data_IF_775584609149
#
_entry.id   IF_775584609149
#
_cell.length_a   1.000
_cell.length_b   1.000
_cell.length_c   1.000
_cell.angle_alpha   90.00
_cell.angle_beta   90.00
_cell.angle_gamma   90.00
#
_symmetry.space_group_name_H-M   'P 1'
#
loop_
_entity.id
_entity.type
_entity.pdbx_description
1 polymer ?
#
# COMPACT_ATOMS: atom_id res chain seq x y z
N UNK A 1 -9.73 -4.36 18.50
CA UNK A 1 -9.98 -3.40 17.22
C UNK A 1 -9.64 -4.26 15.81
N UNK A 2 -10.65 -4.69 15.52
CA UNK A 2 -10.79 -5.24 13.65
C UNK A 2 -10.29 -4.28 12.69
N UNK A 3 -9.13 -4.13 12.45
CA UNK A 3 -7.96 -3.39 11.48
C UNK A 3 -8.02 -4.36 10.61
N UNK A 4 -7.84 -4.16 9.41
CA UNK A 4 -6.74 -4.42 8.32
C UNK A 4 -5.95 -3.42 7.82
N UNK A 5 -4.81 -3.61 7.52
CA UNK A 5 -4.04 -3.47 6.39
C UNK A 5 -3.57 -4.28 5.29
N UNK A 6 -3.60 -3.60 4.10
CA UNK A 6 -3.76 -4.12 2.69
C UNK A 6 -2.18 -3.69 1.89
N UNK A 7 -1.24 -4.68 1.69
CA UNK A 7 -0.21 -4.03 1.38
C UNK A 7 -0.31 -4.69 0.12
N UNK A 8 -0.40 -3.88 -1.31
CA UNK A 8 -0.12 -4.09 -2.51
C UNK A 8 1.44 -4.62 -2.83
N UNK A 9 1.54 -5.66 -3.34
CA UNK A 9 3.38 -5.85 -3.77
C UNK A 9 3.03 -6.90 -5.11
N UNK A 10 4.13 -6.90 -5.70
CA UNK A 10 4.42 -7.34 -6.81
C UNK A 10 5.51 -8.57 -6.56
N UNK A 11 5.20 -9.73 -7.36
CA UNK A 11 6.48 -10.53 -7.76
C UNK A 11 8.06 -10.05 -7.94
N UNK A 12 9.20 -9.85 -7.30
CA UNK A 12 10.46 -8.97 -7.80
C UNK A 12 11.07 -9.56 -8.83
N UNK A 13 10.64 -9.81 -10.24
CA UNK A 13 11.30 -10.29 -11.50
C UNK A 13 11.70 -9.03 -12.01
N UNK A 14 12.86 -9.07 -12.28
CA UNK A 14 13.51 -7.68 -13.77
C UNK A 14 12.78 -7.76 -14.43
N UNK A 15 12.63 -6.73 -14.83
CA UNK A 15 12.12 -5.69 -15.61
C UNK A 15 10.20 -5.12 -15.72
N UNK A 16 9.71 -5.89 -14.42
CA UNK A 16 8.58 -5.84 -14.38
C UNK A 16 8.48 -4.92 -12.84
N UNK A 17 9.16 -4.77 -12.34
CA UNK A 17 8.92 -3.83 -11.10
C UNK A 17 10.28 -2.83 -11.28
N UNK A 18 9.47 -1.57 -10.91
CA UNK A 18 10.69 -0.04 -10.80
C UNK A 18 11.41 -0.17 -12.36
N UNK A 19 9.87 0.20 -13.09
CA UNK A 19 10.71 0.00 -15.03
C UNK A 19 11.36 1.42 -14.94
N UNK A 20 10.80 2.57 -14.38
CA UNK A 20 11.62 3.92 -14.27
C UNK A 20 12.84 3.85 -14.32
N UNK A 21 12.79 3.15 -12.78
CA UNK A 21 14.31 3.03 -12.28
C UNK A 21 14.89 2.51 -12.90
N UNK A 22 14.77 1.01 -13.30
CA UNK A 22 15.32 0.30 -14.38
C UNK A 22 16.21 0.74 -15.27
N UNK A 23 15.63 1.94 -16.45
CA UNK A 23 15.81 2.96 -17.59
C UNK A 23 17.17 2.82 -16.94
N UNK A 24 17.33 3.54 -15.61
CA UNK A 24 18.74 4.39 -15.32
C UNK A 24 19.95 3.26 -14.94
N UNK A 25 19.55 2.65 -14.01
CA UNK A 25 20.21 1.29 -13.14
C UNK A 25 20.09 -0.11 -13.34
N UNK A 26 19.66 -0.48 -14.58
CA UNK A 26 19.62 -1.94 -15.07
C UNK A 26 17.97 -2.21 -14.24
N UNK A 27 17.79 -3.60 -14.81
CA UNK A 27 16.17 -4.36 -14.66
C UNK A 27 17.35 -5.22 -13.50
N UNK A 28 17.78 -5.80 -13.05
CA UNK A 28 18.40 -6.16 -12.20
C UNK A 28 18.87 -5.73 -10.61
N UNK A 29 19.20 -4.62 -10.96
CA UNK A 29 19.57 -3.47 -9.79
C UNK A 29 18.45 -2.53 -9.28
N UNK A 30 17.39 -2.42 -10.20
CA UNK A 30 15.52 -1.98 -9.93
C UNK A 30 15.13 -2.48 -8.77
N UNK A 31 15.26 -3.98 -9.06
CA UNK A 31 14.83 -5.09 -8.68
C UNK A 31 15.48 -5.22 -7.29
N UNK A 32 16.58 -5.66 -6.94
CA UNK A 32 17.33 -4.99 -6.09
C UNK A 32 16.47 -4.28 -5.09
N UNK A 33 16.55 -3.22 -5.48
CA UNK A 33 16.04 -1.85 -4.79
C UNK A 33 14.82 -1.96 -4.44
N UNK A 34 13.76 -2.48 -5.51
CA UNK A 34 12.39 -2.71 -5.10
C UNK A 34 12.17 -3.80 -3.68
N UNK A 35 13.16 -4.97 -3.36
CA UNK A 35 13.23 -5.81 -2.55
C UNK A 35 13.70 -5.34 -1.24
N UNK A 36 14.46 -4.34 -1.14
CA UNK A 36 14.40 -3.02 -0.22
C UNK A 36 13.64 -2.64 0.32
N UNK A 37 13.12 -2.19 -0.40
CA UNK A 37 11.69 -1.19 0.13
C UNK A 37 10.44 -2.16 0.41
N UNK A 38 10.60 -2.83 0.02
CA UNK A 38 9.68 -4.29 0.81
C UNK A 38 10.19 -4.77 1.68
N UNK A 39 11.09 -4.82 2.02
CA UNK A 39 11.89 -4.89 3.47
C UNK A 39 11.70 -3.98 4.59
N UNK A 40 11.77 -2.93 3.98
CA UNK A 40 12.00 -1.67 5.00
C UNK A 40 9.90 -1.53 5.61
N UNK A 41 9.36 -1.66 4.19
CA UNK A 41 7.66 -1.60 4.70
C UNK A 41 7.45 -2.73 5.83
N UNK A 42 8.15 -4.05 5.93
CA UNK A 42 8.02 -5.19 6.84
C UNK A 42 8.72 -4.82 7.81
N UNK A 43 9.95 -4.11 8.18
CA UNK A 43 10.27 -3.64 9.70
C UNK A 43 9.58 -2.42 10.22
N UNK A 44 8.83 -1.36 9.36
CA UNK A 44 8.75 -0.48 9.82
C UNK A 44 7.02 -0.59 10.21
N UNK A 45 6.48 -0.97 9.93
CA UNK A 45 5.10 -1.81 10.12
C UNK A 45 4.21 -2.49 10.70
N UNK A 46 5.34 -3.93 10.26
CA UNK A 46 4.77 -5.11 11.45
C UNK A 46 4.52 -5.28 12.67
N UNK A 47 5.94 -4.38 12.89
CA UNK A 47 6.24 -4.56 14.69
C UNK A 47 5.03 -4.62 15.48
N UNK A 48 4.69 -3.26 14.81
CA UNK A 48 3.15 -2.49 15.75
C UNK A 48 2.11 -2.41 14.84
N UNK A 49 1.74 -2.87 13.72
CA UNK A 49 0.63 -3.28 13.27
C UNK A 49 -0.12 -4.49 13.45
N UNK A 50 0.88 -5.23 14.23
CA UNK A 50 0.54 -6.65 14.47
C UNK A 50 -0.21 -6.79 16.19
N UNK A 51 -0.05 -5.64 16.61
CA UNK A 51 -1.00 -5.42 17.79
C UNK A 51 -2.21 -4.62 17.61
N UNK A 52 -2.16 -3.63 16.35
CA UNK A 52 -3.12 -3.20 16.15
C UNK A 52 -4.12 -3.70 15.23
N UNK A 53 -4.45 -4.71 14.38
CA UNK A 53 -4.85 -6.08 13.56
C UNK A 53 -3.99 -6.79 12.77
N UNK A 54 -4.62 -7.44 11.38
CA UNK A 54 -3.58 -8.00 10.71
C UNK A 54 -3.32 -7.73 9.47
N UNK A 55 -2.41 -7.82 8.67
CA UNK A 55 -1.67 -7.88 7.44
C UNK A 55 -2.19 -8.49 6.43
N UNK A 56 -3.02 -8.08 5.40
CA UNK A 56 -2.72 -8.96 3.97
C UNK A 56 -1.88 -8.29 2.81
N UNK A 57 -0.92 -9.48 2.39
CA UNK A 57 0.00 -9.03 1.35
C UNK A 57 -1.02 -9.34 0.02
N UNK A 58 -1.77 -8.11 -0.73
CA UNK A 58 -1.85 -8.14 -2.36
C UNK A 58 -1.44 -8.34 -3.11
N UNK A 59 -1.14 -9.59 -3.60
CA UNK A 59 -0.32 -9.98 -4.38
C UNK A 59 -0.46 -9.90 -5.92
N UNK A 60 0.57 -9.70 -7.02
CA UNK A 60 0.41 -9.72 -8.40
C UNK A 60 1.77 -10.22 -8.83
N UNK A 61 1.99 -11.30 -9.79
CA UNK A 61 0.09 -11.96 -10.55
C UNK A 61 0.31 -13.33 -9.65
N UNK A 62 -0.83 -13.96 -10.05
CA UNK A 62 -1.90 -14.82 -9.37
C UNK A 62 -1.48 -16.25 -9.12
N UNK A 63 -0.20 -16.62 -9.94
CA UNK A 63 0.37 -18.02 -10.86
C UNK A 63 1.93 -17.48 -9.68
N UNK A 64 2.30 -16.71 -8.74
CA UNK A 64 3.41 -16.60 -7.90
C UNK A 64 3.21 -16.58 -6.73
N UNK A 65 1.80 -17.23 -6.51
CA UNK A 65 1.17 -17.11 -4.85
C UNK A 65 2.09 -17.88 -3.61
N UNK A 66 2.75 -19.37 -4.31
CA UNK A 66 3.69 -19.68 -3.27
C UNK A 66 5.07 -19.23 -3.10
N UNK A 67 5.60 -18.69 -4.29
CA UNK A 67 7.22 -18.10 -4.15
C UNK A 67 7.18 -16.63 -3.71
N UNK A 68 5.59 -16.36 -3.47
CA UNK A 68 5.68 -14.54 -2.80
C UNK A 68 5.37 -15.22 -1.58
N UNK A 69 4.80 -16.05 -1.32
CA UNK A 69 4.90 -16.73 0.27
C UNK A 69 5.67 -16.75 0.98
N UNK A 70 6.59 -17.68 0.81
CA UNK A 70 7.65 -18.37 1.02
C UNK A 70 9.12 -16.71 0.91
N UNK A 71 8.79 -15.91 0.11
CA UNK A 71 9.52 -14.90 -0.06
C UNK A 71 9.58 -13.63 1.00
N UNK A 72 7.99 -13.46 1.28
CA UNK A 72 7.63 -12.68 2.43
C UNK A 72 7.71 -13.38 3.79
N UNK A 73 7.76 -14.72 3.89
CA UNK A 73 7.43 -15.09 5.29
C UNK A 73 9.44 -14.99 5.46
N UNK A 74 10.17 -15.59 4.59
CA UNK A 74 11.89 -15.08 5.07
C UNK A 74 12.05 -13.93 5.17
N UNK A 75 11.21 -12.43 4.80
CA UNK A 75 11.76 -11.27 5.09
C UNK A 75 11.40 -11.39 6.62
N UNK A 76 9.68 -11.94 6.87
CA UNK A 76 9.26 -11.44 8.09
C UNK A 76 10.21 -12.11 9.21
N UNK A 77 11.20 -13.49 8.97
CA UNK A 77 11.61 -14.35 9.93
C UNK A 77 12.81 -13.08 9.98
N UNK A 78 13.61 -12.55 8.98
CA UNK A 78 14.76 -11.85 8.72
C UNK A 78 14.62 -10.57 9.78
N UNK A 79 13.26 -10.24 9.92
CA UNK A 79 12.72 -9.13 10.50
C UNK A 79 12.75 -9.02 11.98
N UNK A 80 12.59 -10.58 12.51
CA UNK A 80 12.80 -11.04 13.90
C UNK A 80 10.90 -10.94 13.87
N UNK A 81 10.35 -11.25 12.89
CA UNK A 81 8.76 -11.10 13.34
C UNK A 81 8.24 -12.48 13.40
N UNK A 82 7.84 -12.93 14.43
CA UNK A 82 7.49 -14.69 14.31
C UNK A 82 6.48 -14.95 14.56
N UNK A 83 4.90 -13.57 14.21
CA UNK A 83 3.56 -13.93 14.38
C UNK A 83 3.07 -14.42 12.73
N UNK A 84 3.08 -14.96 12.15
CA UNK A 84 2.59 -15.57 10.85
C UNK A 84 1.22 -15.68 10.73
N UNK A 85 0.55 -15.51 11.92
CA UNK A 85 -1.02 -15.32 12.70
C UNK A 85 -1.81 -14.38 12.04
N UNK A 86 -1.20 -13.46 12.52
CA UNK A 86 -1.21 -11.90 11.50
C UNK A 86 -1.10 -11.22 10.19
N UNK A 87 -0.75 -12.12 9.36
CA UNK A 87 -0.22 -12.35 7.83
C UNK A 87 -0.89 -13.13 7.15
N UNK A 88 -1.57 -12.88 6.36
CA UNK A 88 -2.51 -13.43 5.53
C UNK A 88 -2.12 -12.85 3.67
N UNK A 89 -2.45 -13.56 2.54
CA UNK A 89 -1.92 -13.23 1.27
C UNK A 89 -3.84 -13.37 0.55
N UNK A 90 -3.54 -12.33 -0.48
CA UNK A 90 -4.77 -12.52 -1.44
C UNK A 90 -4.00 -12.06 -2.81
N UNK A 91 -4.68 -12.59 -3.63
CA UNK A 91 -4.13 -12.24 -5.20
C UNK A 91 -4.88 -11.06 -5.40
N UNK A 92 -4.18 -9.86 -6.23
CA UNK A 92 -5.14 -9.25 -6.66
C UNK A 92 -6.19 -9.46 -8.03
N UNK A 93 -7.07 -8.59 -7.81
CA UNK A 93 -8.69 -8.88 -8.77
C UNK A 93 -7.43 -8.29 -10.35
N UNK A 94 -8.18 -8.75 -11.32
CA UNK A 94 -8.19 -8.03 -12.97
C UNK A 94 -8.32 -6.80 -12.87
N UNK A 95 -8.05 -6.00 -13.87
CA UNK A 95 -8.75 -4.44 -13.75
C UNK A 95 -7.44 -3.40 -13.84
N UNK A 96 -7.87 -2.28 -13.76
CA UNK A 96 -6.70 -1.15 -13.47
C UNK A 96 -6.97 -1.16 -11.71
N UNK A 97 -6.18 -0.06 -11.41
CA UNK A 97 -5.43 -0.33 -10.00
C UNK A 97 -6.92 0.52 -8.85
N UNK A 98 -8.39 1.12 -9.53
CA UNK A 98 -9.49 0.96 -8.94
C UNK A 98 -10.04 -0.25 -8.52
N UNK A 99 -10.29 -1.17 -9.73
CA UNK A 99 -10.81 -2.41 -9.43
C UNK A 99 -10.25 -3.18 -8.85
N UNK A 100 -8.97 -3.18 -8.50
CA UNK A 100 -7.81 -3.97 -7.55
C UNK A 100 -8.05 -3.50 -6.56
N UNK A 101 -8.38 -1.84 -5.51
CA UNK A 101 -8.36 -1.56 -4.85
C UNK A 101 -9.68 -1.77 -4.05
N UNK A 102 -10.73 -1.36 -5.03
CA UNK A 102 -12.01 -1.84 -4.67
C UNK A 102 -12.47 -3.33 -4.68
N UNK A 103 -11.97 -4.29 -5.18
CA UNK A 103 -12.01 -5.81 -4.71
C UNK A 103 -11.47 -6.02 -3.37
N UNK A 104 -9.96 -5.22 -3.16
CA UNK A 104 -9.72 -5.69 -1.96
C UNK A 104 -10.53 -4.94 -0.69
N UNK A 105 -10.66 -3.75 -0.90
CA UNK A 105 -11.77 -3.20 0.28
C UNK A 105 -12.64 -4.02 0.57
N UNK A 106 -13.80 -4.17 -0.29
CA UNK A 106 -15.04 -5.04 -0.23
C UNK A 106 -15.03 -6.27 0.43
N UNK A 107 -13.42 -7.18 -0.06
CA UNK A 107 -13.23 -8.44 0.41
C UNK A 107 -12.82 -8.36 1.74
N UNK A 108 -12.34 -7.06 2.13
CA UNK A 108 -12.11 -7.10 3.59
C UNK A 108 -13.57 -6.70 4.67
N UNK A 109 -14.47 -5.42 4.09
CA UNK A 109 -15.32 -5.55 4.76
C UNK A 109 -16.31 -6.99 4.76
N UNK A 110 -16.34 -7.69 3.67
CA UNK A 110 -17.12 -8.87 3.79
C UNK A 110 -16.68 -9.66 4.94
N UNK A 111 -15.34 -9.53 5.48
CA UNK A 111 -14.82 -10.32 6.28
C UNK A 111 -14.72 -9.63 7.98
N UNK A 112 -15.64 -8.20 7.99
CA UNK A 112 -16.10 -8.01 9.02
C UNK A 112 -14.66 -6.95 9.91
N UNK A 113 -14.14 -6.69 8.97
CA UNK A 113 -13.01 -5.60 8.94
C UNK A 113 -13.67 -4.16 9.00
N UNK A 114 -13.18 -3.59 10.45
CA UNK A 114 -13.74 -2.10 10.52
C UNK A 114 -13.08 -0.89 9.68
N UNK A 115 -11.70 -1.04 9.85
CA UNK A 115 -11.20 0.08 9.09
C UNK A 115 -9.99 -0.58 8.11
N UNK A 116 -9.90 -0.29 6.82
CA UNK A 116 -9.28 -0.94 6.25
C UNK A 116 -8.13 0.22 6.02
N UNK A 117 -7.08 -0.10 5.83
CA UNK A 117 -5.88 1.05 5.05
C UNK A 117 -5.61 0.06 3.88
N UNK A 118 -5.44 1.10 2.72
CA UNK A 118 -4.16 0.41 2.17
C UNK A 118 -3.03 1.16 1.36
N UNK A 119 -1.58 0.20 1.32
CA UNK A 119 -0.71 1.07 0.69
C UNK A 119 0.41 0.47 -0.06
N UNK A 120 1.04 0.96 -0.77
CA UNK A 120 1.94 0.47 -1.70
C UNK A 120 3.12 0.33 -1.04
N UNK A 121 4.35 0.03 -2.06
CA UNK A 121 5.53 -0.54 -1.02
C UNK A 121 7.02 0.36 -1.36
N UNK A 122 6.15 1.25 -2.18
CA UNK A 122 7.19 2.66 -3.06
C UNK A 122 7.48 3.27 -1.96
N UNK A 123 6.74 3.91 -1.05
CA UNK A 123 7.30 4.82 0.26
C UNK A 123 7.72 4.21 1.22
N UNK A 124 9.19 5.06 1.13
CA UNK A 124 10.64 4.45 2.19
C UNK A 124 9.97 5.45 3.84
N UNK A 125 9.54 6.36 3.26
CA UNK A 125 9.35 7.03 4.54
C UNK A 125 7.58 6.83 5.47
N UNK A 126 7.12 5.74 4.94
CA UNK A 126 6.01 5.17 5.49
C UNK A 126 6.84 4.36 6.56
N UNK A 127 5.90 4.84 7.83
CA UNK A 127 6.20 4.06 9.26
C UNK A 127 4.75 3.88 10.11
N UNK A 128 4.90 3.33 11.13
CA UNK A 128 3.74 2.91 12.22
C UNK A 128 2.99 3.81 12.62
N UNK A 129 3.60 5.18 12.50
CA UNK A 129 2.80 6.22 13.14
C UNK A 129 1.93 6.45 12.15
N UNK A 130 2.32 6.59 10.92
CA UNK A 130 1.00 7.17 9.83
C UNK A 130 -0.01 6.22 10.10
N UNK A 131 0.23 4.74 10.01
CA UNK A 131 -0.60 3.75 9.67
C UNK A 131 -1.51 3.93 10.74
N UNK A 132 -0.96 4.34 12.13
CA UNK A 132 -1.82 4.92 13.39
C UNK A 132 -2.77 5.78 13.05
N UNK A 133 -2.13 7.29 12.56
CA UNK A 133 -2.86 8.12 12.21
C UNK A 133 -4.15 8.05 10.94
N UNK A 134 -3.48 6.99 9.92
CA UNK A 134 -4.56 6.96 9.28
C UNK A 134 -5.94 6.40 9.99
N UNK A 135 -5.41 5.06 10.88
CA UNK A 135 -6.76 4.73 11.45
C UNK A 135 -7.39 5.23 12.21
N UNK A 136 -6.73 6.40 12.74
CA UNK A 136 -7.66 7.40 13.84
C UNK A 136 -8.27 8.45 13.04
N UNK A 137 -7.90 8.39 12.03
CA UNK A 137 -8.77 9.61 11.01
C UNK A 137 -10.09 9.08 10.67
N UNK A 138 -10.22 7.79 10.74
CA UNK A 138 -11.46 7.10 10.59
C UNK A 138 -12.45 6.63 11.66
N UNK A 139 -13.07 8.05 11.93
CA UNK A 139 -14.01 8.17 13.00
C UNK A 139 -15.06 7.74 12.85
N UNK A 140 -15.91 7.42 11.73
CA UNK A 140 -17.22 7.06 11.25
C UNK A 140 -17.15 6.42 9.70
N UNK A 141 -18.41 5.68 9.52
CA UNK A 141 -18.57 5.53 7.88
C UNK A 141 -18.25 6.29 6.92
N UNK A 142 -18.64 7.40 6.88
CA UNK A 142 -18.01 7.98 6.10
C UNK A 142 -16.60 8.96 6.15
N UNK A 143 -16.06 8.70 6.74
CA UNK A 143 -14.51 9.00 6.60
C UNK A 143 -13.43 8.05 5.84
N UNK A 144 -12.55 8.87 5.34
CA UNK A 144 -11.52 8.28 4.32
C UNK A 144 -10.47 8.97 4.64
N UNK A 145 -9.27 8.60 4.59
CA UNK A 145 -8.01 9.27 4.68
C UNK A 145 -6.93 8.82 3.25
N UNK A 146 -6.70 9.69 3.19
CA UNK A 146 -5.76 9.78 1.59
C UNK A 146 -4.24 9.98 2.45
N UNK A 147 -3.01 9.14 2.31
CA UNK A 147 -1.51 9.73 2.17
C UNK A 147 -1.18 10.45 0.78
N UNK A 148 -1.11 11.54 0.62
CA UNK A 148 -0.74 12.45 -0.91
C UNK A 148 0.83 11.90 -1.20
N UNK A 149 1.37 11.56 -2.79
CA UNK A 149 2.60 11.66 -2.92
C UNK A 149 2.61 12.59 -3.70
N UNK A 150 4.07 12.71 -3.81
CA UNK A 150 4.55 14.44 -4.83
C UNK A 150 4.36 14.09 -6.37
N UNK A 151 3.98 13.00 -7.00
CA UNK A 151 3.70 13.07 -8.21
C UNK A 151 1.81 12.78 -8.93
N UNK A 152 1.46 13.02 -7.72
CA UNK A 152 -0.10 13.75 -8.07
C UNK A 152 -0.56 12.43 -7.26
N UNK A 153 -0.28 11.63 -7.04
CA UNK A 153 -1.05 10.38 -6.72
C UNK A 153 -1.02 9.67 -4.80
N UNK A 154 -1.31 9.08 -4.50
CA UNK A 154 -1.27 8.78 -2.88
C UNK A 154 -0.37 7.16 -2.52
N UNK A 155 0.03 7.46 -1.35
CA UNK A 155 1.23 6.04 -1.26
C UNK A 155 -0.23 5.42 -0.24
N UNK A 156 -1.06 5.95 0.00
CA UNK A 156 -2.14 4.95 1.51
C UNK A 156 -3.82 5.54 0.97
N UNK A 157 -4.27 4.83 0.98
CA UNK A 157 -5.95 5.14 1.12
C UNK A 157 -6.29 4.18 2.52
N UNK A 158 -7.60 5.10 3.04
CA UNK A 158 -7.94 4.29 4.40
C UNK A 158 -9.52 4.60 4.25
N UNK A 159 -10.56 3.64 4.49
CA UNK A 159 -11.83 3.99 4.95
C UNK A 159 -12.43 3.02 5.68
N UNK A 160 -13.80 3.36 6.34
CA UNK A 160 -14.36 2.80 7.64
C UNK A 160 -15.92 1.70 6.99
N UNK A 161 -15.68 1.97 5.73
CA UNK A 161 -17.27 1.20 5.69
C UNK A 161 -17.26 1.01 3.81
N UNK A 162 -18.13 0.20 3.31
CA UNK A 162 -18.56 0.10 1.67
C UNK A 162 -18.94 1.83 1.06
N UNK A 163 -19.38 2.28 2.20
CA UNK A 163 -19.85 4.01 1.54
C UNK A 163 -18.39 4.65 0.55
N UNK A 164 -17.12 4.04 1.19
CA UNK A 164 -15.98 4.74 0.66
C UNK A 164 -15.71 3.97 -0.86
N UNK A 165 -15.87 2.88 -0.89
CA UNK A 165 -15.79 2.23 -2.40
C UNK A 165 -16.10 3.10 -3.66
N UNK A 166 -17.19 3.32 -3.78
CA UNK A 166 -17.10 4.26 -5.06
C UNK A 166 -16.01 5.37 -5.35
N UNK A 167 -15.62 5.64 -4.23
CA UNK A 167 -13.93 6.50 -4.54
C UNK A 167 -13.41 6.21 -5.72
N UNK A 168 -12.91 5.02 -5.72
CA UNK A 168 -12.18 4.73 -7.05
C UNK A 168 -12.73 4.35 -8.13
N UNK A 169 -13.99 4.69 -8.64
CA UNK A 169 -14.63 5.26 -9.97
C UNK A 169 -14.05 5.94 -10.53
N UNK A 170 -13.80 5.84 -12.11
CA UNK A 170 -13.70 7.32 -12.95
C UNK A 170 -12.84 7.99 -12.34
N UNK A 171 -11.30 7.60 -12.43
CA UNK A 171 -10.22 8.22 -11.70
C UNK A 171 -9.35 7.66 -12.54
N UNK A 172 -8.36 8.82 -13.29
CA UNK A 172 -7.66 8.35 -14.13
C UNK A 172 -6.16 7.91 -13.59
N UNK A 173 -6.20 6.45 -13.45
CA UNK A 173 -4.90 6.08 -12.88
C UNK A 173 -3.60 5.94 -13.65
N UNK A 174 -2.50 6.29 -12.69
CA UNK A 174 -1.29 6.23 -13.15
C UNK A 174 -1.13 7.83 -14.08
N UNK A 175 -1.43 9.05 -13.62
CA UNK A 175 -1.65 10.22 -13.69
C UNK A 175 -1.52 11.20 -12.67
N UNK A 176 -0.71 12.43 -12.84
CA UNK A 176 -0.98 13.46 -11.85
C UNK A 176 -2.12 13.82 -11.53
N UNK A 177 -3.58 13.16 -11.20
CA UNK A 177 -4.87 13.82 -11.68
C UNK A 177 -5.48 12.94 -10.30
N UNK A 178 -4.77 12.07 -10.10
CA UNK A 178 -5.18 10.88 -9.26
C UNK A 178 -5.82 10.72 -7.68
N UNK A 179 -5.15 12.11 -7.13
CA UNK A 179 -5.30 12.79 -5.83
C UNK A 179 -6.56 13.71 -5.57
N UNK A 180 -6.58 14.82 -6.88
CA UNK A 180 -7.52 15.58 -7.27
C UNK A 180 -8.68 15.10 -7.58
N UNK A 181 -8.92 14.05 -8.37
CA UNK A 181 -10.08 13.63 -8.67
C UNK A 181 -10.32 12.74 -7.77
N UNK A 182 -9.83 12.07 -6.55
CA UNK A 182 -10.27 11.25 -5.83
C UNK A 182 -11.10 12.34 -4.80
N UNK A 183 -10.07 13.60 -4.38
CA UNK A 183 -11.20 14.75 -3.39
C UNK A 183 -12.44 15.00 -3.84
N UNK A 184 -12.33 15.51 -5.17
CA UNK A 184 -13.48 15.70 -6.07
C UNK A 184 -14.70 14.68 -5.99
N UNK A 185 -14.26 13.27 -6.07
CA UNK A 185 -15.06 12.25 -6.19
C UNK A 185 -15.53 11.89 -4.31
N UNK A 186 -14.67 12.15 -3.78
CA UNK A 186 -15.27 12.02 -2.16
C UNK A 186 -15.89 13.26 -1.68
N UNK A 187 -15.76 14.43 -2.05
CA UNK A 187 -16.90 15.64 -1.83
C UNK A 187 -18.05 15.17 -2.27
N UNK A 188 -18.76 14.61 -3.70
CA UNK A 188 -19.55 14.40 -4.59
C UNK A 188 -20.64 13.27 -3.41
N UNK A 189 -19.75 12.16 -3.40
CA UNK A 189 -19.90 11.37 -2.41
C UNK A 189 -20.28 11.61 -0.74
N UNK A 190 -20.07 12.64 -0.66
CA UNK A 190 -20.41 13.45 0.83
C UNK A 190 -19.34 12.94 1.85
N UNK A 191 -18.28 12.24 1.76
CA UNK A 191 -17.60 11.66 2.32
C UNK A 191 -16.98 12.72 3.11
N UNK A 192 -16.32 12.17 4.01
CA UNK A 192 -15.30 13.16 5.01
C UNK A 192 -14.27 12.81 4.83
N UNK A 193 -12.69 13.17 4.19
CA UNK A 193 -12.15 13.27 4.02
C UNK A 193 -10.69 14.02 4.55
N UNK A 194 -9.41 13.21 4.91
CA UNK A 194 -8.27 13.53 6.04
C UNK A 194 -6.90 13.53 5.35
N UNK A 195 -6.26 14.72 4.91
CA UNK A 195 -4.92 14.17 4.08
C UNK A 195 -3.81 14.27 5.20
N UNK A 196 -2.98 12.86 5.26
CA UNK A 196 -2.12 12.91 6.07
C UNK A 196 -0.70 13.89 5.29
N UNK A 197 0.21 13.78 6.20
CA UNK A 197 1.45 14.53 5.51
C UNK A 197 1.89 13.84 4.26
N UNK A 198 2.37 14.18 3.24
CA UNK A 198 2.70 14.02 1.63
C UNK A 198 4.28 13.34 1.49
N UNK A 199 4.64 12.15 1.38
CA UNK A 199 5.84 11.94 1.18
C UNK A 199 6.15 11.56 -0.31
N UNK A 200 7.15 11.22 -0.91
CA UNK A 200 7.65 10.82 -2.10
C UNK A 200 7.57 9.20 -2.30
N UNK A 201 7.06 8.83 -3.53
CA UNK A 201 7.59 7.45 -3.88
C UNK A 201 8.72 7.65 -4.59
N UNK A 202 9.93 5.91 -4.57
CA UNK A 202 10.72 5.73 -5.18
C UNK A 202 10.49 5.61 -6.48
N UNK A 203 10.13 5.97 -7.31
CA UNK A 203 10.04 5.59 -8.74
C UNK A 203 11.42 5.76 -9.77
N UNK A 204 12.46 6.70 -9.85
CA UNK A 204 13.65 7.43 -10.62
C UNK A 204 14.74 7.06 -9.66
N UNK A 205 15.93 7.54 -10.10
CA UNK A 205 17.13 7.24 -9.58
C UNK A 205 17.14 7.97 -8.45
N UNK A 206 17.04 9.17 -8.66
CA UNK A 206 16.93 10.46 -8.21
C UNK A 206 15.93 10.53 -7.10
N UNK A 207 15.22 9.63 -6.87
CA UNK A 207 14.01 9.46 -5.92
C UNK A 207 14.75 8.14 -4.88
N UNK A 208 15.15 7.21 -5.47
CA UNK A 208 16.48 6.20 -4.70
C UNK A 208 17.45 6.96 -3.67
N UNK A 209 18.09 7.65 -4.22
CA UNK A 209 19.47 8.60 -4.07
C UNK A 209 18.58 9.46 -2.60
N UNK A 210 17.69 9.81 -2.92
CA UNK A 210 17.33 11.24 -2.11
C UNK A 210 17.01 10.04 -0.61
N UNK A 211 16.35 8.95 -0.33
CA UNK A 211 16.32 8.05 0.58
C UNK A 211 17.14 6.87 1.44
N UNK A 212 18.19 6.71 0.40
CA UNK A 212 18.39 5.82 0.10
C UNK A 212 19.89 5.36 1.78
N UNK A 213 19.99 6.47 1.93
CA UNK A 213 20.81 6.93 3.21
C UNK A 213 19.33 6.16 4.40
N UNK A 214 18.37 6.37 4.33
CA UNK A 214 17.30 6.02 5.86
C UNK A 214 17.31 4.42 5.84
N UNK A 215 17.89 3.56 4.81
CA UNK A 215 17.98 2.20 5.12
C UNK A 215 18.93 1.92 5.66
N UNK A 216 20.51 2.56 5.12
CA UNK A 216 21.82 2.38 5.91
C UNK A 216 21.54 2.57 7.26
#
# INVERSE_FOLDING_TARGET
MNNLLLVFLKWPEPGRVKTRLASDVGADEACKVYKILVRSIIQRISPVFNQLGRICWVFDPIGKEHEIREWIDKELKNSGINDRKSHFFWSQSSGDLGDRLQTAFKRGFSLHYERIVAIGTDCIELDSTTIEQALFSLPSERSIVLGPSYDGGYYLVGMRSHLGLPLFRNISWSTSKVLRQSLDRAVSLGLKYTLLKEFNDVDTLDDWNSVRSLIE
#
